data_IF_342807471368
#
_entry.id   IF_342807471368
#
_cell.length_a   1.000
_cell.length_b   1.000
_cell.length_c   1.000
_cell.angle_alpha   90.00
_cell.angle_beta   90.00
_cell.angle_gamma   90.00
#
_symmetry.space_group_name_H-M   'P 1'
#
loop_
_entity.id
_entity.type
_entity.pdbx_description
1 polymer ?
#
# COMPACT_ATOMS: atom_id res chain seq x y z
N UNK A 1 -61.64 1.55 -17.60
CA UNK A 1 -60.76 2.56 -17.94
C UNK A 1 -59.86 2.50 -17.19
N UNK A 2 -60.08 2.22 -15.58
CA UNK A 2 -59.11 2.22 -14.68
C UNK A 2 -57.76 1.45 -14.33
N UNK A 3 -57.82 0.47 -15.01
CA UNK A 3 -56.89 -0.96 -14.92
C UNK A 3 -55.34 -0.27 -15.93
N UNK A 4 -55.53 0.66 -16.83
CA UNK A 4 -54.70 1.24 -17.49
C UNK A 4 -53.28 2.12 -17.01
N UNK A 5 -54.26 2.81 -16.28
CA UNK A 5 -53.64 4.24 -15.18
C UNK A 5 -52.24 3.68 -14.33
N UNK A 6 -52.74 2.59 -13.45
CA UNK A 6 -51.92 1.99 -12.50
C UNK A 6 -51.08 0.84 -12.63
N UNK A 7 -50.92 0.29 -14.18
CA UNK A 7 -49.82 -0.25 -15.09
C UNK A 7 -48.76 0.64 -15.32
N UNK A 8 -48.87 1.71 -15.57
CA UNK A 8 -47.87 2.46 -16.34
C UNK A 8 -47.38 3.58 -15.14
N UNK A 9 -48.31 3.77 -13.89
CA UNK A 9 -47.68 4.13 -12.86
C UNK A 9 -46.92 2.73 -12.13
N UNK A 10 -46.85 2.00 -12.00
CA UNK A 10 -45.98 1.15 -11.57
C UNK A 10 -44.80 0.63 -12.42
N UNK A 11 -44.77 0.83 -13.92
CA UNK A 11 -43.64 0.85 -14.96
C UNK A 11 -42.85 2.56 -14.14
N UNK A 12 -43.36 3.32 -13.88
CA UNK A 12 -42.69 4.75 -13.36
C UNK A 12 -41.84 4.50 -12.05
N UNK A 13 -42.41 3.67 -11.41
CA UNK A 13 -41.96 3.72 -10.03
C UNK A 13 -40.78 2.39 -10.14
N UNK A 14 -40.96 1.77 -10.96
CA UNK A 14 -39.75 0.92 -11.30
C UNK A 14 -38.48 1.11 -12.06
N UNK A 15 -38.93 2.18 -12.74
CA UNK A 15 -37.85 2.92 -13.72
C UNK A 15 -37.30 4.11 -12.93
N UNK A 16 -37.26 4.30 -11.67
CA UNK A 16 -36.71 5.38 -10.40
C UNK A 16 -35.64 4.76 -9.48
N UNK A 17 -35.57 3.17 -9.49
CA UNK A 17 -34.65 2.41 -9.07
C UNK A 17 -33.77 1.91 -9.93
N UNK A 18 -33.30 3.18 -10.86
CA UNK A 18 -31.50 3.41 -11.92
C UNK A 18 -31.38 3.37 -10.26
N UNK A 19 -30.73 2.59 -9.39
CA UNK A 19 -29.77 2.22 -9.05
C UNK A 19 -28.50 3.45 -9.38
N UNK A 20 -28.02 4.11 -8.20
CA UNK A 20 -26.82 5.26 -8.79
C UNK A 20 -25.61 3.73 -7.47
N UNK A 21 -25.77 2.88 -9.03
CA UNK A 21 -24.22 2.02 -9.43
C UNK A 21 -23.15 2.86 -9.01
N UNK A 22 -22.71 2.73 -7.89
CA UNK A 22 -21.19 3.59 -7.30
C UNK A 22 -20.45 4.02 -8.18
N UNK A 23 -19.87 5.02 -8.67
CA UNK A 23 -19.30 5.04 -9.76
C UNK A 23 -17.57 4.34 -9.54
N UNK A 24 -17.74 3.19 -10.15
CA UNK A 24 -16.23 2.38 -10.34
C UNK A 24 -15.31 2.86 -9.22
N UNK A 25 -15.29 2.48 -7.80
CA UNK A 25 -14.25 2.34 -6.88
C UNK A 25 -13.02 1.72 -6.86
N UNK A 26 -12.87 0.68 -8.39
CA UNK A 26 -11.69 0.15 -8.98
C UNK A 26 -11.17 0.94 -9.30
N UNK A 27 -9.70 1.15 -10.01
CA UNK A 27 -8.91 1.37 -10.74
C UNK A 27 -9.02 0.63 -12.14
N UNK A 28 -8.42 1.11 -12.97
CA UNK A 28 -8.09 0.66 -14.53
C UNK A 28 -7.62 -1.13 -14.49
N UNK A 29 -7.04 -1.25 -13.42
CA UNK A 29 -6.38 -2.82 -13.10
C UNK A 29 -7.64 -3.52 -12.42
N UNK A 30 -8.89 -3.03 -11.83
CA UNK A 30 -9.88 -3.94 -11.06
C UNK A 30 -9.35 -3.72 -10.03
N UNK A 31 -8.52 -2.61 -9.19
CA UNK A 31 -8.24 -2.82 -7.89
C UNK A 31 -8.52 -1.78 -6.80
N UNK A 32 -9.39 -1.73 -5.59
CA UNK A 32 -9.82 -0.91 -4.83
C UNK A 32 -8.75 -0.04 -4.12
N UNK A 33 -8.17 0.95 -4.19
CA UNK A 33 -7.70 1.56 -3.64
C UNK A 33 -7.78 2.66 -2.57
N UNK A 34 -6.91 2.59 -1.62
CA UNK A 34 -7.35 3.82 -0.51
C UNK A 34 -6.50 4.83 -0.56
N UNK A 35 -7.02 6.30 -1.45
CA UNK A 35 -6.15 7.13 -2.10
C UNK A 35 -6.27 8.62 -1.11
N UNK A 36 -7.23 8.71 -0.43
CA UNK A 36 -7.72 9.60 0.84
C UNK A 36 -7.23 9.59 2.29
N UNK A 37 -6.88 10.50 3.17
CA UNK A 37 -6.40 10.16 4.27
C UNK A 37 -7.82 9.78 5.03
N UNK A 38 -9.01 9.97 5.20
CA UNK A 38 -10.14 10.42 5.81
C UNK A 38 -10.45 8.76 5.97
N UNK A 39 -10.48 7.91 4.26
CA UNK A 39 -10.96 6.62 4.40
C UNK A 39 -9.50 5.68 4.85
N UNK A 40 -8.23 6.39 4.77
CA UNK A 40 -7.77 5.58 5.39
C UNK A 40 -7.67 5.55 7.10
N UNK A 41 -7.75 6.56 7.77
CA UNK A 41 -8.18 6.51 9.14
C UNK A 41 -9.03 5.59 9.84
N UNK A 42 -10.41 5.95 8.62
CA UNK A 42 -11.49 4.90 9.30
C UNK A 42 -11.20 3.17 9.24
N UNK A 43 -10.56 3.09 8.04
CA UNK A 43 -9.69 1.45 8.10
C UNK A 43 -8.32 1.67 9.59
N UNK A 44 -8.22 2.45 9.89
CA UNK A 44 -7.33 2.46 11.07
C UNK A 44 -7.93 2.18 12.31
N UNK A 45 -9.37 3.13 12.47
CA UNK A 45 -10.05 2.91 13.42
C UNK A 45 -11.00 1.42 13.82
N UNK A 46 -11.01 1.16 12.39
CA UNK A 46 -11.53 -0.70 12.80
C UNK A 46 -10.69 -1.33 12.51
N UNK A 47 -9.33 -0.78 12.36
CA UNK A 47 -8.25 -2.07 12.65
C UNK A 47 -7.16 -1.48 12.77
N UNK A 48 -6.54 -1.20 14.05
CA UNK A 48 -5.45 -0.27 14.52
C UNK A 48 -3.81 -0.65 13.52
N UNK A 49 -4.09 -2.20 13.55
CA UNK A 49 -2.95 -2.57 12.87
C UNK A 49 -2.54 -2.31 11.44
N UNK A 50 -3.41 -1.49 11.07
CA UNK A 50 -3.22 -0.98 9.75
C UNK A 50 -2.48 0.53 9.73
N UNK A 51 -2.00 0.87 10.82
CA UNK A 51 -1.64 1.90 10.86
C UNK A 51 -0.06 2.11 10.62
N UNK A 52 0.18 3.06 9.56
CA UNK A 52 1.14 3.44 8.74
C UNK A 52 2.25 3.74 9.60
N UNK A 53 3.24 3.16 10.28
CA UNK A 53 4.62 4.40 11.20
C UNK A 53 5.80 4.21 10.67
N UNK A 54 6.40 5.71 10.85
CA UNK A 54 7.57 5.67 10.08
C UNK A 54 8.88 4.94 11.26
N UNK A 55 9.48 3.73 10.49
CA UNK A 55 10.35 2.75 10.85
C UNK A 55 11.77 3.36 11.58
N UNK A 56 11.99 4.82 10.62
CA UNK A 56 13.13 5.62 11.47
C UNK A 56 12.60 6.28 12.79
N UNK A 57 11.32 6.76 12.73
CA UNK A 57 10.24 7.12 14.33
C UNK A 57 11.11 6.26 15.54
N UNK A 58 10.15 5.21 14.88
CA UNK A 58 9.82 3.64 15.75
C UNK A 58 10.90 3.31 16.07
N UNK A 59 12.23 3.12 15.35
CA UNK A 59 13.54 2.39 15.61
C UNK A 59 14.66 3.63 15.45
N UNK A 60 14.84 4.69 16.54
CA UNK A 60 15.91 5.78 15.64
C UNK A 60 17.28 5.06 15.25
N UNK A 61 17.86 4.10 15.74
CA UNK A 61 19.17 3.26 15.73
C UNK A 61 18.83 2.41 13.95
N UNK A 62 17.96 2.10 13.48
CA UNK A 62 17.61 1.80 11.83
C UNK A 62 18.41 2.62 10.37
N UNK A 63 18.90 1.66 9.98
CA UNK A 63 19.55 1.89 8.62
C UNK A 63 18.88 1.89 7.51
N UNK A 64 18.43 3.70 6.82
CA UNK A 64 18.15 3.43 5.95
C UNK A 64 18.55 3.56 4.77
N UNK A 65 18.70 3.05 3.13
CA UNK A 65 19.57 3.16 2.42
C UNK A 65 17.88 2.72 0.90
N UNK A 66 16.79 3.96 0.88
CA UNK A 66 15.80 3.37 0.37
C UNK A 66 15.89 4.26 -1.12
N UNK A 67 16.14 2.36 -1.98
CA UNK A 67 16.25 2.45 -2.80
C UNK A 67 15.85 2.99 -4.25
N UNK A 68 14.66 3.03 -4.39
CA UNK A 68 13.25 3.74 -4.88
C UNK A 68 13.44 5.00 -4.85
N UNK A 69 14.10 5.91 -3.74
CA UNK A 69 14.65 7.29 -4.11
C UNK A 69 15.60 7.72 -3.96
N UNK A 70 15.93 7.12 -4.89
CA UNK A 70 17.29 7.09 -5.72
C UNK A 70 17.86 7.04 -7.00
N UNK A 71 18.44 7.10 -7.98
CA UNK A 71 18.90 6.39 -9.19
C UNK A 71 19.55 4.66 -9.29
N UNK A 72 19.83 4.42 -7.83
CA UNK A 72 20.40 3.22 -7.32
C UNK A 72 19.56 1.88 -7.42
N UNK A 73 18.46 1.85 -8.39
CA UNK A 73 17.35 0.95 -8.59
C UNK A 73 17.38 0.58 -9.95
N UNK A 74 16.90 -0.77 -10.19
CA UNK A 74 16.58 -1.30 -11.60
C UNK A 74 15.44 -0.53 -12.64
N UNK A 75 15.10 0.64 -12.25
CA UNK A 75 14.47 1.35 -13.16
C UNK A 75 15.14 2.60 -13.27
N UNK A 76 16.65 3.26 -12.93
CA UNK A 76 17.41 3.85 -13.23
C UNK A 76 16.87 5.32 -12.67
N UNK A 77 15.95 5.60 -12.08
CA UNK A 77 15.85 7.02 -11.65
C UNK A 77 14.72 6.88 -10.38
N UNK A 78 14.63 7.62 -9.58
CA UNK A 78 13.74 7.80 -8.34
C UNK A 78 12.44 7.73 -8.64
N UNK A 79 11.49 7.20 -7.98
CA UNK A 79 10.36 6.70 -8.43
C UNK A 79 9.39 6.98 -6.94
N UNK A 80 10.40 7.10 -5.82
CA UNK A 80 9.70 7.69 -4.45
C UNK A 80 10.21 9.10 -4.39
N UNK A 81 9.29 10.19 -3.55
CA UNK A 81 9.77 11.37 -3.11
C UNK A 81 9.97 11.52 -2.34
N UNK A 82 9.96 10.65 -1.22
CA UNK A 82 10.93 10.53 -0.23
C UNK A 82 11.34 9.50 0.09
N UNK A 83 12.82 9.89 1.03
CA UNK A 83 13.63 8.78 1.58
C UNK A 83 13.43 8.26 2.55
N UNK A 84 11.92 7.33 3.31
CA UNK A 84 11.44 7.31 4.27
C UNK A 84 10.69 5.84 4.32
N UNK A 85 10.40 5.19 5.09
CA UNK A 85 10.28 3.77 5.32
C UNK A 85 8.79 3.81 6.17
N UNK A 86 8.40 3.77 5.42
CA UNK A 86 6.63 3.43 6.13
C UNK A 86 5.88 2.01 6.40
N UNK A 87 5.89 1.01 7.65
CA UNK A 87 5.54 -0.14 7.37
C UNK A 87 3.99 0.01 8.55
N UNK A 88 3.10 -0.93 8.47
CA UNK A 88 1.97 -1.04 9.62
C UNK A 88 2.49 -1.57 10.58
N UNK A 89 2.10 -0.96 11.94
CA UNK A 89 2.82 -0.98 13.49
C UNK A 89 3.01 -2.44 13.90
N UNK A 90 2.41 -3.77 13.77
CA UNK A 90 3.18 -4.61 13.60
C UNK A 90 4.40 -4.94 13.17
N UNK A 91 4.30 -4.39 11.67
CA UNK A 91 5.89 -4.66 11.10
C UNK A 91 6.66 -4.20 11.81
N UNK A 92 6.82 -2.76 12.43
CA UNK A 92 7.48 -2.13 12.76
C UNK A 92 7.81 -2.41 13.68
N UNK A 93 7.24 -3.24 14.63
CA UNK A 93 7.41 -3.56 16.24
C UNK A 93 7.93 -5.20 15.90
N UNK A 94 7.82 -5.53 14.89
CA UNK A 94 8.68 -7.11 15.15
C UNK A 94 10.02 -6.16 14.15
N UNK A 95 10.17 -5.57 13.74
CA UNK A 95 11.46 -5.08 13.23
C UNK A 95 12.37 -4.43 14.31
N UNK A 96 11.06 -3.91 15.11
CA UNK A 96 12.13 -3.49 16.18
C UNK A 96 12.92 -4.47 17.49
N UNK A 97 12.10 -5.51 17.84
CA UNK A 97 12.62 -6.85 17.91
C UNK A 97 13.59 -7.57 17.34
N UNK A 98 13.94 -7.31 16.14
CA UNK A 98 14.87 -8.19 15.69
C UNK A 98 16.25 -6.94 15.47
N UNK A 99 16.04 -5.56 15.76
CA UNK A 99 16.92 -4.42 16.12
C UNK A 99 17.69 -4.61 17.11
N UNK A 100 16.83 -4.84 18.07
CA UNK A 100 16.83 -5.19 19.68
C UNK A 100 18.22 -6.86 19.89
N UNK A 101 17.72 -7.43 19.40
CA UNK A 101 18.27 -9.14 19.06
C UNK A 101 19.65 -8.66 18.57
N UNK A 102 19.94 -8.06 17.36
CA UNK A 102 21.07 -7.76 16.51
C UNK A 102 22.11 -6.92 17.11
N UNK A 103 21.75 -6.00 17.49
CA UNK A 103 22.65 -5.29 18.54
C UNK A 103 23.11 -5.80 19.65
N UNK A 104 22.79 -6.96 20.19
CA UNK A 104 23.86 -7.87 20.79
C UNK A 104 24.73 -8.36 20.77
N UNK A 105 24.85 -8.45 19.07
CA UNK A 105 25.92 -8.73 18.27
C UNK A 105 26.75 -7.69 17.53
N UNK A 106 26.73 -6.53 17.94
CA UNK A 106 26.93 -5.24 17.14
C UNK A 106 26.83 -5.45 15.37
N UNK A 107 25.43 -5.75 15.32
CA UNK A 107 24.65 -6.22 13.99
C UNK A 107 23.08 -4.90 14.28
N UNK A 108 23.16 -4.56 13.07
CA UNK A 108 21.60 -3.93 12.63
C UNK A 108 21.07 -4.09 11.02
N UNK A 109 19.53 -3.74 11.19
CA UNK A 109 19.09 -4.03 9.84
C UNK A 109 19.39 -2.44 9.07
N UNK A 110 19.27 -2.55 7.99
CA UNK A 110 19.78 -1.70 6.91
C UNK A 110 18.50 -1.86 5.75
N UNK A 111 17.41 -0.86 5.79
CA UNK A 111 15.80 -1.03 4.87
C UNK A 111 16.23 -0.53 3.77
N UNK A 112 15.85 -1.18 2.88
CA UNK A 112 15.90 -0.86 1.00
C UNK A 112 14.41 -0.49 0.53
N UNK A 113 13.52 -1.28 1.39
CA UNK A 113 12.33 -0.48 0.58
C UNK A 113 11.39 -1.21 2.09
N UNK A 114 10.02 -0.41 1.98
CA UNK A 114 8.97 -1.10 2.54
C UNK A 114 7.54 -0.48 2.13
N UNK A 115 6.97 0.20 3.00
CA UNK A 115 5.70 0.57 1.75
C UNK A 115 5.81 1.17 0.50
N UNK A 116 5.66 1.19 -0.30
CA UNK A 116 5.15 0.81 -1.74
C UNK A 116 3.96 1.68 -2.24
N UNK A 117 4.18 2.89 -2.56
CA UNK A 117 2.81 3.58 -3.39
C UNK A 117 2.36 2.28 -4.36
N UNK A 118 1.43 2.67 -5.02
CA UNK A 118 1.07 1.57 -6.23
C UNK A 118 0.73 1.87 -7.18
N UNK A 119 1.19 3.06 -7.53
CA UNK A 119 1.71 3.53 -8.89
C UNK A 119 2.61 2.77 -9.05
N UNK A 120 3.69 3.05 -8.01
CA UNK A 120 5.14 2.62 -8.28
C UNK A 120 5.23 0.80 -9.08
N UNK A 121 4.13 0.27 -8.20
CA UNK A 121 3.50 -1.07 -8.44
C UNK A 121 3.60 -1.33 -9.87
N UNK A 122 2.63 -0.64 -10.52
CA UNK A 122 1.88 -0.19 -11.76
C UNK A 122 2.92 0.07 -12.68
N UNK A 123 4.03 1.19 -12.23
CA UNK A 123 5.26 1.39 -13.38
C UNK A 123 6.19 -0.20 -13.09
N UNK A 124 6.36 -0.68 -11.87
CA UNK A 124 7.95 -1.81 -12.32
C UNK A 124 6.72 -2.75 -13.13
N UNK A 125 5.44 -3.27 -13.37
CA UNK A 125 5.14 -4.14 -14.01
C UNK A 125 4.87 -3.65 -15.36
N UNK A 126 4.84 -2.54 -15.79
CA UNK A 126 4.96 -1.64 -17.10
C UNK A 126 6.24 -2.07 -17.80
N UNK A 127 7.27 -1.94 -16.68
CA UNK A 127 8.64 -2.08 -17.07
C UNK A 127 9.22 -3.23 -17.87
N UNK A 128 8.76 -4.36 -16.34
CA UNK A 128 9.32 -5.81 -16.84
C UNK A 128 8.09 -6.75 -17.05
N UNK A 129 6.89 -6.62 -17.13
CA UNK A 129 5.95 -7.46 -17.79
C UNK A 129 5.96 -8.48 -16.85
N UNK A 130 6.65 -8.95 -15.90
CA UNK A 130 6.84 -10.31 -15.62
C UNK A 130 5.83 -10.36 -14.17
N UNK A 131 5.05 -11.25 -13.64
CA UNK A 131 4.66 -11.12 -12.38
C UNK A 131 5.29 -12.03 -11.67
N UNK A 132 6.43 -13.09 -12.05
CA UNK A 132 7.10 -13.59 -11.21
C UNK A 132 8.14 -12.89 -10.70
N UNK A 133 8.57 -11.81 -10.94
CA UNK A 133 9.81 -10.50 -10.58
C UNK A 133 8.92 -9.38 -9.54
N UNK A 134 7.81 -8.95 -10.49
CA UNK A 134 7.31 -7.83 -10.04
C UNK A 134 5.65 -8.27 -9.78
N UNK A 135 4.67 -7.13 -8.52
CA UNK A 135 3.49 -7.97 -8.43
C UNK A 135 2.59 -6.73 -9.20
N UNK A 136 1.79 -8.18 -9.93
CA UNK A 136 0.89 -8.00 -10.55
C UNK A 136 -0.27 -6.74 -9.98
N UNK A 137 -0.53 -5.48 -10.72
CA UNK A 137 -1.21 -4.24 -10.82
C UNK A 137 -2.79 -5.07 -10.54
N UNK A 138 -3.40 -6.08 -10.88
CA UNK A 138 -4.30 -6.38 -9.96
C UNK A 138 -4.66 -6.69 -8.84
N UNK A 139 -3.47 -7.15 -8.31
CA UNK A 139 -3.85 -7.70 -7.23
C UNK A 139 -2.87 -7.09 -5.83
N UNK A 140 -1.86 -6.08 -6.95
CA UNK A 140 -1.08 -5.47 -6.13
C UNK A 140 -0.09 -6.00 -4.62
N UNK A 141 0.96 -5.28 -4.51
CA UNK A 141 2.13 -5.93 -3.99
C UNK A 141 1.83 -5.93 -1.94
N UNK A 142 2.55 -6.64 -1.03
CA UNK A 142 2.44 -6.67 0.00
C UNK A 142 3.52 -5.09 0.56
N UNK A 143 4.24 -4.82 -0.03
CA UNK A 143 4.75 -3.67 0.11
C UNK A 143 3.75 -2.37 -0.05
N UNK A 144 2.64 -2.45 -0.70
CA UNK A 144 1.47 -1.74 -0.90
C UNK A 144 0.76 -1.51 0.32
N UNK A 145 0.47 -2.50 0.97
CA UNK A 145 -0.03 -2.84 2.33
C UNK A 145 0.66 -2.32 3.68
N UNK A 146 2.10 -2.17 3.34
CA UNK A 146 2.79 -2.06 4.54
C UNK A 146 3.29 -3.23 5.44
N UNK A 147 3.05 -4.47 4.34
CA UNK A 147 3.12 -5.90 4.87
C UNK A 147 4.41 -6.53 4.87
N UNK A 148 5.50 -5.96 3.77
CA UNK A 148 6.85 -6.37 3.40
C UNK A 148 7.89 -5.29 3.43
N UNK A 149 8.87 -5.72 3.73
CA UNK A 149 10.14 -4.94 3.78
C UNK A 149 11.55 -5.83 3.47
N UNK A 150 12.01 -5.08 2.68
CA UNK A 150 13.12 -5.68 1.71
C UNK A 150 14.28 -4.79 2.11
N UNK A 151 14.97 -5.71 3.64
CA UNK A 151 16.06 -4.99 4.16
C UNK A 151 17.13 -6.74 4.08
N UNK A 152 18.56 -6.01 4.78
CA UNK A 152 19.35 -7.08 5.01
C UNK A 152 20.14 -6.48 6.23
N UNK A 153 21.08 -7.18 7.17
CA UNK A 153 21.67 -7.01 7.67
C UNK A 153 23.14 -6.39 8.01
N UNK A 154 23.69 -5.54 8.95
CA UNK A 154 25.27 -4.84 8.67
C UNK A 154 25.73 -4.60 9.96
N UNK A 155 27.02 -4.55 9.85
CA UNK A 155 27.59 -3.58 11.22
C UNK A 155 27.40 -2.36 11.60
N UNK A 156 26.96 -2.43 13.00
CA UNK A 156 27.12 -1.32 13.77
C UNK A 156 28.19 -0.36 13.90
N UNK A 157 28.25 0.72 13.28
CA UNK A 157 29.65 1.57 13.19
C UNK A 157 30.02 2.14 14.76
#
# INVERSE_FOLDING_TARGET
>A
MNGIIYKNILYILLLFITVNAQQDDLNEYGLYLVDDLESYFLLVEKDSSKLLVDIEEFIPDINLDIRYATENNFVGEPVYNISKAYARLPVAEALKKIQEELRKENLGLKIYDAYRPYSVTVRFYEIVGDPDFVASPEKGSRHNRGCAVDLTIVDLV
#
